data_IF_629115652085
#
_entry.id   IF_629115652085
#
_cell.length_a   1.000
_cell.length_b   1.000
_cell.length_c   1.000
_cell.angle_alpha   90.00
_cell.angle_beta   90.00
_cell.angle_gamma   90.00
#
_symmetry.space_group_name_H-M   'P 1'
#
loop_
_entity.id
_entity.type
_entity.pdbx_description
1 polymer ?
#
# COMPACT_ATOMS: atom_id res chain seq x y z
N UNK A 1 -46.01 42.55 -41.51
CA UNK A 1 -44.74 43.26 -41.79
C UNK A 1 -43.71 43.82 -40.15
N UNK A 2 -44.66 44.52 -39.80
CA UNK A 2 -43.68 45.67 -39.23
C UNK A 2 -43.62 45.04 -37.98
N UNK A 3 -44.44 44.33 -37.41
CA UNK A 3 -44.39 43.31 -36.01
C UNK A 3 -42.78 42.60 -35.84
N UNK A 4 -42.71 42.00 -37.27
CA UNK A 4 -41.30 40.74 -37.42
C UNK A 4 -40.25 41.87 -37.62
N UNK A 5 -40.37 43.12 -38.29
CA UNK A 5 -39.27 44.15 -37.74
C UNK A 5 -38.96 44.47 -37.01
N UNK A 6 -39.95 45.09 -36.32
CA UNK A 6 -39.28 45.25 -34.75
C UNK A 6 -38.78 44.41 -33.61
N UNK A 7 -39.68 42.90 -34.46
CA UNK A 7 -38.59 42.03 -33.27
C UNK A 7 -37.63 41.55 -33.47
N UNK A 8 -37.70 41.68 -34.82
CA UNK A 8 -36.12 41.29 -35.70
C UNK A 8 -35.04 42.57 -34.46
N UNK A 9 -35.51 43.92 -35.13
CA UNK A 9 -34.66 44.87 -34.78
C UNK A 9 -34.26 44.98 -32.71
N UNK A 10 -35.39 44.66 -32.39
CA UNK A 10 -35.10 44.44 -30.68
C UNK A 10 -34.06 43.36 -30.27
N UNK A 11 -34.57 41.95 -30.62
CA UNK A 11 -33.51 41.24 -30.91
C UNK A 11 -32.16 41.55 -30.73
N UNK A 12 -31.57 42.09 -32.18
CA UNK A 12 -30.15 42.76 -32.44
C UNK A 12 -30.26 43.81 -31.71
N UNK A 13 -30.53 44.55 -31.33
CA UNK A 13 -30.36 45.79 -30.21
C UNK A 13 -29.87 45.13 -29.19
N UNK A 14 -30.44 44.04 -28.26
CA UNK A 14 -30.19 43.80 -27.22
C UNK A 14 -28.93 42.74 -26.99
N UNK A 15 -28.69 42.21 -28.53
CA UNK A 15 -27.42 41.07 -28.55
C UNK A 15 -26.06 42.28 -28.62
N UNK A 16 -26.48 43.22 -29.58
CA UNK A 16 -24.81 44.29 -29.83
C UNK A 16 -25.21 44.78 -28.69
N UNK A 17 -25.91 45.18 -27.71
CA UNK A 17 -25.42 45.71 -26.19
C UNK A 17 -25.33 44.95 -25.29
N UNK A 18 -25.15 43.42 -25.19
CA UNK A 18 -24.96 42.43 -24.52
C UNK A 18 -23.26 42.31 -24.79
N UNK A 19 -23.22 41.97 -26.05
CA UNK A 19 -21.90 41.90 -26.87
C UNK A 19 -20.74 43.16 -26.26
N UNK A 20 -21.56 43.83 -26.39
CA UNK A 20 -20.23 45.31 -26.11
C UNK A 20 -20.08 45.35 -24.84
N UNK A 21 -21.27 45.07 -23.45
CA UNK A 21 -21.02 44.83 -22.10
C UNK A 21 -20.02 43.78 -21.95
N UNK A 22 -20.56 42.45 -22.79
CA UNK A 22 -19.36 41.36 -22.07
C UNK A 22 -18.20 41.83 -22.47
N UNK A 23 -17.67 42.43 -23.86
CA UNK A 23 -16.30 43.22 -24.52
C UNK A 23 -15.44 43.85 -23.11
N UNK A 24 -16.58 44.87 -22.50
CA UNK A 24 -15.76 45.97 -21.99
C UNK A 24 -15.68 44.85 -20.35
N UNK A 25 -16.64 43.99 -20.15
CA UNK A 25 -16.53 43.47 -18.73
C UNK A 25 -15.21 42.47 -18.89
N UNK A 26 -14.85 41.70 -20.13
CA UNK A 26 -13.84 40.78 -20.48
C UNK A 26 -12.32 41.58 -20.11
N UNK A 27 -12.68 42.75 -20.15
CA UNK A 27 -11.62 43.52 -20.84
C UNK A 27 -11.41 44.45 -19.33
N UNK A 28 -11.94 44.59 -18.50
CA UNK A 28 -11.94 45.12 -17.92
C UNK A 28 -11.21 43.98 -16.32
N UNK A 29 -11.74 42.52 -16.47
CA UNK A 29 -11.47 41.76 -15.61
C UNK A 29 -10.68 40.72 -16.44
N UNK A 30 -9.71 41.37 -17.37
CA UNK A 30 -8.60 40.37 -18.15
C UNK A 30 -7.22 40.16 -16.92
N UNK A 31 -7.33 38.84 -16.46
CA UNK A 31 -6.15 38.86 -15.86
C UNK A 31 -5.05 38.30 -16.94
N UNK A 32 -3.78 38.95 -16.57
CA UNK A 32 -2.51 39.02 -17.61
C UNK A 32 -2.30 37.76 -16.73
N UNK A 33 -1.94 36.19 -17.64
CA UNK A 33 -1.19 34.87 -17.80
C UNK A 33 -0.18 34.99 -17.76
N UNK A 34 0.78 34.19 -17.15
CA UNK A 34 1.75 34.09 -17.53
C UNK A 34 2.12 33.32 -18.96
N UNK A 35 2.65 33.44 -20.21
CA UNK A 35 2.61 32.72 -21.28
C UNK A 35 3.53 31.36 -20.79
N UNK A 36 4.17 31.24 -20.18
CA UNK A 36 4.85 29.68 -19.61
C UNK A 36 4.10 29.03 -19.03
N UNK A 37 2.57 29.24 -18.80
CA UNK A 37 2.41 28.14 -18.01
C UNK A 37 1.45 27.34 -18.92
N UNK A 38 0.78 28.45 -20.53
CA UNK A 38 0.62 27.36 -21.00
C UNK A 38 1.95 26.70 -22.05
N UNK A 39 2.67 26.60 -22.16
CA UNK A 39 3.56 26.09 -22.59
C UNK A 39 4.03 25.17 -22.16
N UNK A 40 4.08 24.89 -20.45
CA UNK A 40 4.88 23.77 -19.37
C UNK A 40 3.29 23.21 -19.06
N UNK A 41 2.18 23.71 -19.75
CA UNK A 41 0.80 22.99 -19.61
C UNK A 41 0.57 22.05 -21.05
N UNK A 42 1.07 22.26 -22.18
CA UNK A 42 1.54 21.16 -23.42
C UNK A 42 2.66 20.53 -22.76
N UNK A 43 3.82 20.51 -22.07
CA UNK A 43 4.14 19.52 -21.92
C UNK A 43 3.97 18.97 -20.66
N UNK A 44 2.90 18.63 -19.88
CA UNK A 44 2.64 17.78 -18.98
C UNK A 44 1.42 17.08 -19.86
N UNK A 45 0.88 15.61 -19.32
CA UNK A 45 0.42 14.44 -20.20
C UNK A 45 -0.75 14.84 -19.86
N UNK A 46 -1.58 16.10 -20.21
CA UNK A 46 -2.84 16.74 -20.23
C UNK A 46 -3.99 15.30 -19.58
N UNK A 47 -3.40 14.89 -18.63
CA UNK A 47 -4.29 13.81 -18.04
C UNK A 47 -5.62 14.14 -17.12
N UNK A 48 -5.28 15.28 -16.19
CA UNK A 48 -6.06 16.19 -15.54
C UNK A 48 -6.31 15.08 -14.20
N UNK A 49 -5.90 13.96 -13.96
CA UNK A 49 -5.63 12.75 -12.40
C UNK A 49 -5.89 13.90 -11.08
N UNK A 50 -5.22 14.59 -11.24
CA UNK A 50 -5.27 15.04 -9.78
C UNK A 50 -3.92 14.30 -8.79
N UNK A 51 -3.25 13.62 -9.27
CA UNK A 51 -2.17 12.80 -8.71
C UNK A 51 -1.02 13.58 -8.07
N UNK A 52 -0.96 14.56 -8.97
CA UNK A 52 0.45 15.79 -8.13
C UNK A 52 -0.62 16.88 -7.09
N UNK A 53 -1.38 16.52 -6.82
CA UNK A 53 -2.28 17.25 -5.29
C UNK A 53 -2.92 18.33 -6.20
N UNK A 54 -2.84 18.77 -7.31
CA UNK A 54 -3.68 20.11 -7.95
C UNK A 54 -4.78 19.34 -8.88
N UNK A 55 -6.14 20.33 -8.90
CA UNK A 55 -6.96 20.18 -9.76
C UNK A 55 -7.11 19.53 -11.19
N UNK A 56 -5.92 19.77 -11.48
CA UNK A 56 -5.51 19.85 -13.09
C UNK A 56 -4.11 20.04 -13.71
N UNK A 57 -3.96 19.91 -15.18
CA UNK A 57 -2.84 20.14 -15.46
C UNK A 57 -2.07 21.48 -15.71
N UNK A 58 -3.21 22.07 -15.78
CA UNK A 58 -3.00 23.90 -15.48
C UNK A 58 -2.49 24.76 -14.40
N UNK A 59 -3.44 23.40 -12.95
CA UNK A 59 -2.71 24.26 -11.43
C UNK A 59 -1.19 23.85 -11.48
N UNK A 60 -1.12 22.98 -11.98
CA UNK A 60 0.48 21.95 -11.66
C UNK A 60 1.15 22.71 -12.71
N UNK A 61 1.06 23.59 -13.94
CA UNK A 61 1.86 24.58 -14.94
C UNK A 61 2.08 26.02 -14.45
N UNK A 62 0.67 26.22 -13.50
CA UNK A 62 0.60 27.74 -12.82
C UNK A 62 1.66 27.65 -11.40
N UNK A 63 1.42 25.94 -9.87
CA UNK A 63 2.80 26.00 -9.85
C UNK A 63 3.99 26.04 -9.86
N UNK A 64 4.32 25.39 -10.88
CA UNK A 64 5.78 25.07 -11.61
C UNK A 64 6.29 26.05 -12.27
N UNK A 65 5.60 27.49 -13.17
CA UNK A 65 5.80 28.78 -13.51
C UNK A 65 6.51 29.55 -12.42
N UNK A 66 5.53 29.32 -11.20
CA UNK A 66 5.38 30.50 -10.08
C UNK A 66 5.82 30.21 -8.79
N UNK A 67 6.78 29.04 -8.62
CA UNK A 67 7.50 28.75 -7.63
C UNK A 67 8.87 28.58 -7.74
N UNK A 68 9.58 29.29 -7.25
CA UNK A 68 11.19 29.01 -7.84
C UNK A 68 11.84 28.04 -7.88
N UNK A 69 11.35 27.11 -6.24
CA UNK A 69 12.01 25.83 -6.25
C UNK A 69 10.65 24.90 -6.22
N UNK A 70 11.15 23.72 -7.60
CA UNK A 70 9.81 22.85 -7.76
C UNK A 70 10.18 21.18 -6.87
N UNK A 71 11.31 21.23 -6.25
CA UNK A 71 11.51 20.15 -5.52
C UNK A 71 10.57 19.14 -4.79
N UNK A 72 9.66 19.82 -4.31
CA UNK A 72 8.64 19.22 -4.38
C UNK A 72 7.14 18.91 -4.91
N UNK A 73 7.76 19.53 -6.56
CA UNK A 73 6.57 19.64 -7.21
C UNK A 73 6.63 18.39 -8.36
N UNK A 74 6.03 17.30 -8.22
CA UNK A 74 6.35 15.84 -9.03
C UNK A 74 4.87 15.77 -9.69
N UNK A 75 5.20 15.64 -11.04
CA UNK A 75 3.74 14.84 -11.85
C UNK A 75 3.88 13.38 -12.24
N UNK A 76 3.25 12.79 -11.35
CA UNK A 76 3.30 11.05 -11.81
C UNK A 76 3.43 10.09 -12.78
N UNK A 77 2.26 10.74 -13.59
CA UNK A 77 1.92 10.72 -15.34
C UNK A 77 3.11 10.80 -15.83
N UNK A 78 3.34 12.05 -15.81
CA UNK A 78 4.93 12.45 -16.91
C UNK A 78 6.03 11.59 -16.50
N UNK A 79 5.97 11.55 -15.23
CA UNK A 79 7.77 10.49 -14.67
C UNK A 79 9.09 11.63 -14.54
N UNK A 80 9.90 11.43 -14.55
CA UNK A 80 10.97 11.92 -14.42
C UNK A 80 11.54 12.66 -15.97
N UNK A 81 10.80 12.23 -16.68
CA UNK A 81 11.39 12.99 -18.30
C UNK A 81 10.45 13.77 -18.64
N UNK A 82 9.31 13.67 -18.22
CA UNK A 82 8.73 15.12 -18.47
C UNK A 82 8.71 16.34 -17.39
N UNK A 83 8.83 15.94 -16.34
CA UNK A 83 9.89 16.92 -15.19
C UNK A 83 10.72 17.39 -15.24
N UNK A 84 12.13 17.11 -16.35
CA UNK A 84 13.28 17.21 -16.69
C UNK A 84 13.20 18.31 -18.17
N UNK A 85 12.03 17.72 -18.90
CA UNK A 85 11.71 18.59 -19.66
C UNK A 85 11.49 20.07 -19.57
N UNK A 86 10.35 19.91 -18.33
CA UNK A 86 9.82 21.09 -17.61
C UNK A 86 10.84 22.48 -16.77
N UNK A 87 11.42 21.72 -16.29
CA UNK A 87 12.52 21.90 -15.35
C UNK A 87 13.65 22.62 -16.40
N UNK A 88 14.04 22.23 -17.34
CA UNK A 88 14.89 22.58 -18.71
C UNK A 88 14.19 23.71 -19.09
N UNK A 89 13.20 23.96 -19.53
CA UNK A 89 12.55 25.05 -20.40
C UNK A 89 12.21 26.18 -19.33
N UNK A 90 12.13 26.04 -18.11
CA UNK A 90 11.80 27.06 -16.72
C UNK A 90 13.34 27.42 -16.47
N UNK A 91 14.06 27.06 -16.47
CA UNK A 91 15.64 26.98 -16.26
C UNK A 91 15.95 26.74 -14.38
N UNK A 92 15.35 25.47 -14.56
CA UNK A 92 15.01 25.26 -12.87
C UNK A 92 15.59 23.70 -12.65
N UNK A 93 16.05 23.36 -11.42
CA UNK A 93 15.82 22.00 -11.07
C UNK A 93 15.35 20.93 -11.02
N UNK A 94 15.13 19.50 -11.63
CA UNK A 94 14.25 19.19 -12.23
C UNK A 94 14.30 17.93 -10.41
N UNK A 95 13.03 17.58 -9.81
CA UNK A 95 12.73 17.04 -8.93
C UNK A 95 12.93 15.52 -9.09
N UNK A 96 13.79 14.76 -8.33
CA UNK A 96 14.03 13.25 -8.93
C UNK A 96 13.59 12.51 -7.67
N UNK A 97 12.67 11.63 -8.41
CA UNK A 97 11.74 10.96 -7.86
C UNK A 97 11.13 9.37 -7.97
N UNK A 98 11.58 8.59 -6.89
CA UNK A 98 11.27 7.02 -7.94
C UNK A 98 10.29 6.85 -8.17
N UNK A 99 10.08 6.08 -9.03
CA UNK A 99 9.06 5.04 -9.90
C UNK A 99 8.43 4.34 -8.54
N UNK A 100 6.95 4.59 -8.73
CA UNK A 100 6.04 3.85 -7.80
C UNK A 100 4.75 3.09 -8.64
N UNK A 101 4.54 2.11 -7.84
CA UNK A 101 3.21 1.64 -8.45
C UNK A 101 2.29 1.41 -7.53
N UNK A 102 0.45 1.28 -8.23
CA UNK A 102 -0.36 0.90 -6.56
C UNK A 102 -0.18 -0.84 -6.80
N UNK A 103 0.14 -0.42 -5.35
CA UNK A 103 0.17 -1.93 -4.32
C UNK A 103 -1.18 -2.54 -4.04
N UNK A 104 -1.92 -3.76 -4.12
CA UNK A 104 -3.20 -3.93 -3.54
C UNK A 104 -2.75 -4.73 -2.48
N UNK A 105 -2.53 -3.90 -1.29
CA UNK A 105 -2.40 -4.29 0.11
C UNK A 105 -3.67 -5.77 0.97
N UNK A 106 -4.06 -6.35 0.25
CA UNK A 106 -5.31 -7.81 0.33
C UNK A 106 -4.82 -8.76 0.03
N UNK A 107 -4.08 -10.30 0.26
CA UNK A 107 -4.52 -10.97 0.08
C UNK A 107 -5.91 -12.67 0.44
N UNK A 108 -6.42 -11.93 0.80
CA UNK A 108 -8.01 -12.51 1.01
C UNK A 108 -8.51 -12.64 0.02
N UNK A 109 -7.98 -13.83 -0.70
CA UNK A 109 -9.18 -14.32 -1.86
C UNK A 109 -9.75 -15.20 -1.27
N UNK A 110 -11.25 -15.20 -2.36
CA UNK A 110 -12.73 -15.67 -1.85
C UNK A 110 -12.33 -17.49 -0.71
N UNK A 111 -11.75 -18.39 -1.23
CA UNK A 111 -11.08 -19.41 -0.62
C UNK A 111 -10.69 -19.19 0.75
N UNK A 112 -9.67 -17.96 1.32
CA UNK A 112 -9.27 -17.40 2.18
C UNK A 112 -9.84 -17.13 3.19
N UNK A 113 -10.78 -15.87 2.48
CA UNK A 113 -11.78 -15.27 3.23
C UNK A 113 -12.92 -15.51 2.38
N UNK A 114 -13.84 -16.27 3.41
CA UNK A 114 -15.22 -16.50 2.62
C UNK A 114 -16.14 -15.46 2.70
N UNK A 115 -17.07 -15.54 2.01
CA UNK A 115 -18.40 -15.04 2.02
C UNK A 115 -19.23 -15.45 3.37
N UNK A 116 -20.14 -13.98 3.95
CA UNK A 116 -20.64 -14.51 4.87
C UNK A 116 -22.14 -14.04 5.27
N UNK A 117 -22.01 -13.19 4.03
CA UNK A 117 -23.64 -12.57 3.60
C UNK A 117 -23.69 -11.85 2.10
N UNK A 118 -24.91 -11.43 1.52
CA UNK A 118 -24.54 -10.76 0.05
C UNK A 118 -24.67 -9.68 0.11
N UNK A 119 -24.67 -8.48 -0.75
CA UNK A 119 -24.46 -7.81 -0.70
C UNK A 119 -25.61 -7.28 -1.75
N UNK A 120 -26.87 -6.83 -1.59
CA UNK A 120 -27.92 -6.17 -2.71
C UNK A 120 -27.97 -5.44 -2.77
N UNK A 121 -27.31 -4.75 -3.64
CA UNK A 121 -27.20 -2.79 -4.00
C UNK A 121 -26.58 -2.64 -4.77
N UNK A 122 -26.25 -1.25 -5.17
CA UNK A 122 -25.39 -0.62 -6.17
C UNK A 122 -24.21 -1.07 -6.07
N UNK A 123 -23.42 -1.49 -7.14
CA UNK A 123 -22.03 -2.10 -7.21
C UNK A 123 -21.35 -1.21 -6.66
N UNK A 124 -20.53 -0.43 -5.87
CA UNK A 124 -20.03 0.48 -5.38
C UNK A 124 -19.20 0.33 -4.22
N UNK A 125 -17.94 0.17 -4.16
CA UNK A 125 -17.11 0.14 -2.78
C UNK A 125 -17.48 1.30 -1.57
N UNK A 126 -17.59 1.97 -2.54
CA UNK A 126 -18.27 3.75 -1.36
C UNK A 126 -19.25 3.01 -1.23
N UNK A 127 -20.46 3.07 -1.52
CA UNK A 127 -21.60 2.81 -1.12
C UNK A 127 -21.76 1.68 -0.39
N UNK A 128 -21.39 0.25 -0.78
CA UNK A 128 -21.45 -0.88 0.05
C UNK A 128 -20.41 -0.35 1.76
N UNK A 129 -19.51 0.19 1.72
CA UNK A 129 -18.57 0.77 2.57
C UNK A 129 -19.55 1.77 3.45
N UNK A 130 -20.07 2.50 3.23
CA UNK A 130 -21.11 3.45 3.91
C UNK A 130 -22.14 3.17 4.33
N UNK A 131 -23.08 1.90 3.70
CA UNK A 131 -24.14 1.04 4.50
C UNK A 131 -23.75 -0.19 5.85
N UNK A 132 -22.39 -0.37 5.77
CA UNK A 132 -21.87 -2.05 6.35
C UNK A 132 -20.67 -2.37 6.28
N UNK A 133 -19.81 -3.31 7.09
CA UNK A 133 -18.36 -3.37 6.93
C UNK A 133 -18.26 -4.42 5.70
N UNK A 134 -19.38 -5.01 5.15
CA UNK A 134 -18.95 -5.69 3.64
C UNK A 134 -19.47 -7.55 3.90
N UNK A 135 -19.18 -7.67 2.52
CA UNK A 135 -19.64 -9.57 2.84
C UNK A 135 -19.18 -10.65 3.22
N UNK A 136 -17.42 -10.34 3.96
CA UNK A 136 -16.89 -10.96 4.47
C UNK A 136 -16.73 -10.97 6.49
N UNK A 137 -16.41 -11.58 6.79
CA UNK A 137 -16.07 -11.51 8.20
C UNK A 137 -14.60 -10.47 8.57
N UNK A 138 -14.17 -9.68 7.55
CA UNK A 138 -12.57 -9.16 7.86
C UNK A 138 -13.21 -7.25 7.57
N UNK A 139 -13.42 -6.46 8.22
CA UNK A 139 -14.07 -5.43 8.07
C UNK A 139 -12.90 -4.09 7.23
N UNK A 140 -11.87 -4.89 7.06
CA UNK A 140 -10.84 -4.20 6.31
C UNK A 140 -10.75 -4.84 4.71
N UNK A 141 -10.39 -5.57 4.70
CA UNK A 141 -10.32 -6.37 3.77
C UNK A 141 -11.44 -5.95 2.25
N UNK A 142 -10.61 -6.07 1.05
CA UNK A 142 -11.53 -5.71 -0.59
C UNK A 142 -12.88 -6.18 -0.10
N UNK A 143 -13.96 -5.24 -0.74
CA UNK A 143 -15.18 -5.31 -0.96
C UNK A 143 -15.36 -6.14 -2.55
N UNK A 144 -14.76 -5.82 -3.58
CA UNK A 144 -14.52 -6.96 -4.77
C UNK A 144 -15.33 -6.30 -5.51
N UNK A 145 -16.42 -4.88 -5.37
CA UNK A 145 -17.00 -4.19 -6.14
C UNK A 145 -16.40 -3.43 -7.61
N UNK A 146 -15.13 -2.93 -7.42
CA UNK A 146 -13.99 -2.59 -8.43
C UNK A 146 -13.75 -0.84 -8.64
N UNK A 147 -14.25 -0.06 -7.42
CA UNK A 147 -14.12 1.05 -8.00
C UNK A 147 -12.98 2.01 -8.48
N UNK A 148 -11.84 0.79 -8.12
CA UNK A 148 -10.21 1.25 -8.14
C UNK A 148 -9.86 0.77 -9.83
N UNK A 149 -11.18 0.12 -10.10
CA UNK A 149 -10.82 -0.24 -12.10
C UNK A 149 -11.56 0.92 -12.56
N UNK A 150 -12.75 1.20 -11.95
CA UNK A 150 -13.89 2.77 -12.61
C UNK A 150 -12.64 3.83 -12.47
N UNK A 151 -11.98 3.83 -11.05
CA UNK A 151 -11.01 4.86 -11.19
C UNK A 151 -9.81 4.91 -12.30
N UNK A 152 -9.56 3.95 -12.78
CA UNK A 152 -7.90 4.05 -13.07
C UNK A 152 -8.14 4.27 -14.93
N UNK A 153 -7.60 6.12 -15.16
CA UNK A 153 -8.25 5.93 -16.61
C UNK A 153 -7.05 5.22 -17.06
N UNK A 154 -5.95 4.51 -16.90
CA UNK A 154 -5.22 3.79 -17.66
C UNK A 154 -4.90 2.59 -17.75
N UNK A 155 -6.42 1.67 -17.67
CA UNK A 155 -6.52 0.43 -17.19
C UNK A 155 -5.97 -0.54 -16.81
N UNK A 156 -5.05 -0.14 -15.88
CA UNK A 156 -3.71 -0.51 -14.99
C UNK A 156 -4.03 -1.13 -14.12
N UNK A 157 -5.56 -2.14 -13.68
CA UNK A 157 -6.45 -2.19 -12.65
C UNK A 157 -7.35 -3.07 -13.15
N UNK A 158 -7.90 -4.46 -13.23
CA UNK A 158 -8.89 -5.46 -13.21
C UNK A 158 -8.93 -6.34 -11.89
N UNK A 159 -9.99 -6.79 -12.08
CA UNK A 159 -10.62 -7.16 -11.45
C UNK A 159 -10.55 -8.90 -11.66
N UNK A 160 -9.44 -9.88 -10.66
CA UNK A 160 -9.94 -11.16 -11.52
C UNK A 160 -10.90 -11.66 -10.80
N UNK A 161 -11.63 -12.37 -11.54
CA UNK A 161 -12.72 -13.35 -11.02
C UNK A 161 -12.49 -14.59 -10.40
N UNK A 162 -11.70 -15.42 -10.33
CA UNK A 162 -10.90 -16.41 -9.36
C UNK A 162 -10.88 -15.80 -7.78
N UNK A 163 -10.06 -14.80 -7.93
CA UNK A 163 -9.25 -13.93 -6.27
C UNK A 163 -10.71 -13.44 -6.05
N UNK A 164 -11.01 -12.72 -6.75
CA UNK A 164 -11.79 -11.92 -6.13
C UNK A 164 -11.26 -10.31 -5.99
N UNK A 165 -10.36 -10.39 -5.93
CA UNK A 165 -9.47 -9.02 -6.30
C UNK A 165 -8.96 -8.10 -6.98
N UNK A 166 -8.86 -6.98 -7.00
CA UNK A 166 -8.50 -6.21 -8.16
C UNK A 166 -6.25 -6.82 -8.17
N UNK A 167 -5.98 -6.63 -9.30
CA UNK A 167 -4.43 -6.88 -9.67
C UNK A 167 -4.51 -5.68 -10.66
N UNK A 168 -2.93 -5.48 -10.02
CA UNK A 168 -2.16 -4.27 -10.52
C UNK A 168 -1.45 -4.18 -12.02
N UNK A 169 -1.54 -4.37 -13.10
CA UNK A 169 -0.42 -3.97 -14.18
C UNK A 169 0.26 -2.88 -13.76
N UNK A 170 1.70 -3.38 -13.82
CA UNK A 170 2.28 -2.52 -13.30
C UNK A 170 3.18 -1.84 -14.45
N UNK A 171 3.17 -2.00 -15.08
CA UNK A 171 3.63 -1.43 -16.47
C UNK A 171 2.57 -0.74 -17.10
N UNK A 172 1.76 -0.66 -17.15
CA UNK A 172 0.30 0.71 -17.36
C UNK A 172 0.14 1.68 -16.23
N UNK A 173 0.77 0.72 -14.76
CA UNK A 173 0.51 1.83 -14.05
C UNK A 173 1.52 3.41 -13.75
N UNK A 174 0.64 4.33 -13.81
CA UNK A 174 1.21 5.90 -13.80
C UNK A 174 1.63 6.72 -12.40
N UNK A 175 1.37 5.22 -11.29
CA UNK A 175 1.13 5.94 -10.02
C UNK A 175 0.24 7.38 -9.60
N UNK A 176 -0.99 7.92 -10.19
CA UNK A 176 -2.05 8.66 -10.17
C UNK A 176 -2.25 8.73 -8.82
N UNK A 177 -2.45 7.79 -8.43
CA UNK A 177 -3.30 8.01 -7.15
C UNK A 177 -4.51 7.43 -6.89
N UNK A 178 -5.08 7.66 -7.93
CA UNK A 178 -6.82 7.87 -8.23
C UNK A 178 -7.35 6.31 -7.44
N UNK A 179 -6.90 5.36 -7.56
CA UNK A 179 -7.59 4.01 -7.13
C UNK A 179 -7.16 4.34 -5.65
N UNK A 180 -6.05 5.16 -4.74
CA UNK A 180 -5.74 4.74 -3.62
C UNK A 180 -7.28 5.79 -2.98
N UNK A 181 -7.27 6.72 -3.69
CA UNK A 181 -8.13 7.91 -3.14
C UNK A 181 -10.02 6.88 -3.29
N UNK A 182 -10.13 6.14 -4.17
CA UNK A 182 -11.12 5.33 -4.45
C UNK A 182 -11.52 4.43 -3.97
N UNK A 183 -10.81 4.00 -2.85
CA UNK A 183 -11.17 2.81 -2.17
C UNK A 183 -11.03 2.76 -0.95
N UNK A 184 -12.36 2.87 -0.34
CA UNK A 184 -13.09 3.38 1.32
C UNK A 184 -11.97 2.07 2.25
N UNK A 185 -11.92 1.21 2.10
CA UNK A 185 -10.91 0.93 3.17
C UNK A 185 -9.40 0.81 3.09
N UNK A 186 -8.98 1.24 2.39
CA UNK A 186 -7.68 2.15 2.40
C UNK A 186 -6.02 1.13 2.17
N UNK A 187 -6.99 0.01 1.09
CA UNK A 187 -5.85 -1.51 1.04
C UNK A 187 -4.87 -1.15 0.03
N UNK A 188 -5.01 0.12 -0.63
CA UNK A 188 -3.96 -0.10 -1.91
C UNK A 188 -3.35 1.63 -1.42
N UNK A 189 -2.40 1.18 -2.02
CA UNK A 189 -1.15 2.38 -1.80
C UNK A 189 -0.17 2.55 -2.91
N UNK A 190 0.41 3.34 -2.75
CA UNK A 190 1.76 3.84 -3.65
C UNK A 190 3.35 3.28 -3.13
N UNK A 191 3.73 2.31 -3.48
CA UNK A 191 4.83 1.65 -3.34
C UNK A 191 5.72 1.96 -4.21
N UNK A 192 7.54 1.77 -4.72
CA UNK A 192 8.84 1.61 -4.86
C UNK A 192 7.94 0.69 -5.88
N UNK A 193 8.54 1.19 -7.40
CA UNK A 193 8.58 0.07 -8.53
C UNK A 193 9.73 -0.23 -8.66
N UNK A 194 10.42 -1.20 -8.27
CA UNK A 194 11.64 -1.89 -8.18
C UNK A 194 11.48 -2.44 -9.72
N UNK A 195 13.14 -2.40 -10.04
CA UNK A 195 13.08 -2.91 -11.38
C UNK A 195 12.24 -4.81 -11.72
N UNK A 196 12.28 -5.00 -12.91
CA UNK A 196 11.68 -6.31 -13.27
C UNK A 196 10.15 -6.48 -12.14
N UNK A 197 9.59 -5.86 -11.98
CA UNK A 197 8.59 -5.07 -10.85
C UNK A 197 8.05 -6.08 -10.03
N UNK A 198 9.85 -6.03 -9.00
CA UNK A 198 9.68 -6.95 -7.91
C UNK A 198 9.12 -5.76 -6.54
N UNK A 199 8.81 -7.15 -5.46
CA UNK A 199 8.30 -6.10 -4.59
C UNK A 199 8.04 -7.09 -3.45
N UNK A 200 8.14 -6.66 -2.58
CA UNK A 200 7.72 -7.31 -0.98
C UNK A 200 7.13 -6.46 -0.16
N UNK A 201 5.92 -6.96 0.30
CA UNK A 201 4.63 -6.44 1.29
C UNK A 201 4.40 -7.32 1.80
N UNK A 202 3.43 -6.64 2.80
CA UNK A 202 2.76 -7.18 3.66
C UNK A 202 0.81 -7.40 3.03
N UNK A 203 0.44 -8.17 2.67
CA UNK A 203 -0.81 -8.58 1.91
C UNK A 203 -1.94 -8.63 2.57
N UNK A 204 -1.69 -7.53 3.87
CA UNK A 204 -3.06 -7.41 4.82
C UNK A 204 -3.02 -6.20 5.56
N UNK A 205 -4.19 -5.51 5.62
CA UNK A 205 -4.27 -4.19 6.36
C UNK A 205 -5.24 -4.20 7.40
N UNK A 206 -5.78 -5.63 8.18
CA UNK A 206 -6.53 -5.53 9.50
C UNK A 206 -5.78 -5.43 10.48
N UNK A 207 -6.21 -4.08 11.16
CA UNK A 207 -5.54 -3.92 12.86
C UNK A 207 -6.27 -5.20 13.91
N UNK A 208 -6.80 -6.24 13.35
CA UNK A 208 -7.79 -7.09 14.58
C UNK A 208 -6.68 -8.06 14.89
N UNK A 209 -6.73 -8.43 16.01
CA UNK A 209 -6.17 -9.19 17.17
C UNK A 209 -5.98 -10.59 16.44
N UNK A 210 -4.97 -10.81 15.91
CA UNK A 210 -4.79 -12.26 15.37
C UNK A 210 -5.45 -13.57 15.37
N UNK A 211 -6.03 -13.80 16.44
CA UNK A 211 -7.05 -14.58 16.58
C UNK A 211 -8.38 -14.09 15.65
N UNK A 212 -8.96 -13.24 16.09
CA UNK A 212 -10.16 -12.46 15.11
C UNK A 212 -9.68 -12.78 13.28
N UNK A 213 -8.36 -12.01 13.30
CA UNK A 213 -7.73 -12.07 12.15
C UNK A 213 -7.79 -13.65 11.56
N UNK A 214 -7.53 -14.95 12.09
CA UNK A 214 -7.51 -15.99 11.67
C UNK A 214 -9.07 -17.17 11.40
N UNK A 215 -9.81 -16.47 12.45
CA UNK A 215 -11.40 -16.37 12.23
C UNK A 215 -11.76 -16.35 10.76
N UNK A 216 -11.63 -14.87 10.32
CA UNK A 216 -12.37 -14.12 9.22
C UNK A 216 -11.65 -14.61 8.37
N UNK A 217 -9.96 -14.34 8.55
CA UNK A 217 -9.27 -14.39 6.86
C UNK A 217 -7.48 -15.44 7.41
N UNK A 218 -7.85 -16.79 6.46
CA UNK A 218 -6.56 -17.55 6.66
C UNK A 218 -5.23 -16.71 5.82
N UNK A 219 -5.21 -15.77 5.10
CA UNK A 219 -4.06 -15.26 4.11
C UNK A 219 -3.85 -13.88 5.40
N UNK A 220 -4.77 -13.30 6.64
CA UNK A 220 -4.12 -12.38 7.22
C UNK A 220 -2.67 -12.22 7.94
N UNK A 221 -2.34 -11.09 8.16
CA UNK A 221 -1.02 -10.75 9.16
C UNK A 221 -1.90 -10.89 10.47
N UNK A 222 -1.14 -11.74 11.75
CA UNK A 222 -1.03 -12.13 13.01
C UNK A 222 -0.50 -10.62 14.04
N UNK A 223 0.59 -10.28 13.15
CA UNK A 223 1.26 -9.33 14.31
C UNK A 223 2.38 -10.06 14.97
N UNK A 224 2.85 -11.38 14.85
CA UNK A 224 3.81 -12.00 15.47
C UNK A 224 4.59 -11.90 15.43
N UNK A 225 5.78 -10.72 15.51
CA UNK A 225 6.69 -10.13 15.18
C UNK A 225 7.54 -10.76 14.64
N UNK A 226 7.77 -12.15 13.63
CA UNK A 226 8.86 -13.02 12.87
C UNK A 226 9.55 -12.60 12.03
N UNK A 227 8.74 -11.69 11.32
CA UNK A 227 9.09 -10.80 9.97
C UNK A 227 10.31 -9.83 10.47
N UNK A 228 9.97 -9.18 11.87
CA UNK A 228 10.32 -7.92 12.47
C UNK A 228 11.74 -8.29 12.68
N UNK A 229 12.01 -9.46 13.29
CA UNK A 229 13.20 -10.02 14.08
C UNK A 229 14.08 -10.50 13.18
N UNK A 230 13.43 -10.95 11.75
CA UNK A 230 14.65 -12.05 10.59
C UNK A 230 14.83 -10.14 9.79
N UNK A 231 14.61 -8.86 9.98
CA UNK A 231 14.80 -7.76 9.23
C UNK A 231 16.13 -7.29 9.27
N UNK A 232 17.13 -7.73 9.00
CA UNK A 232 18.50 -7.32 9.27
C UNK A 232 18.79 -5.43 8.91
N UNK A 233 18.13 -5.52 8.42
CA UNK A 233 17.54 -4.00 7.65
C UNK A 233 16.55 -2.60 8.20
N UNK A 234 15.73 -3.20 9.24
CA UNK A 234 15.05 -2.75 10.31
C UNK A 234 14.11 -1.52 9.51
N UNK A 235 13.48 -2.49 8.17
CA UNK A 235 12.43 -2.53 7.30
C UNK A 235 11.26 -2.81 7.38
N UNK A 236 10.90 -3.40 9.09
CA UNK A 236 9.60 -3.71 8.94
C UNK A 236 9.38 -3.10 10.54
N UNK A 237 7.82 -2.68 10.72
CA UNK A 237 7.23 -2.32 11.70
C UNK A 237 6.20 -3.08 12.44
N UNK A 238 5.81 -3.15 13.43
CA UNK A 238 4.81 -4.01 13.77
C UNK A 238 4.28 -2.45 14.85
N UNK A 239 2.57 -2.57 14.19
CA UNK A 239 2.17 -1.51 14.89
C UNK A 239 0.43 -2.30 14.65
N UNK A 240 -0.43 -1.80 15.66
CA UNK A 240 -1.97 -2.32 15.90
C UNK A 240 -2.12 -3.60 15.05
N UNK A 241 -0.89 -4.96 15.61
CA UNK A 241 -1.22 -5.89 15.35
C UNK A 241 -1.21 -6.10 13.77
N UNK A 242 -0.54 -5.24 12.78
CA UNK A 242 0.09 -5.28 11.34
C UNK A 242 1.29 -5.32 11.33
N UNK A 243 1.84 -6.20 10.98
CA UNK A 243 3.07 -5.52 10.06
C UNK A 243 3.06 -4.82 9.02
N UNK A 244 4.09 -3.74 8.92
CA UNK A 244 4.18 -3.08 7.86
C UNK A 244 5.79 -3.45 7.43
N UNK A 245 6.13 -3.03 5.93
CA UNK A 245 7.18 -3.49 5.13
C UNK A 245 7.39 -1.82 4.54
N UNK A 246 8.58 -1.25 5.00
CA UNK A 246 9.18 0.06 4.51
C UNK A 246 9.77 -0.23 3.24
N UNK A 247 9.10 0.09 1.81
CA UNK A 247 10.09 0.45 0.94
C UNK A 247 11.01 0.71 0.18
N UNK A 248 11.36 1.67 1.43
CA UNK A 248 12.65 2.74 1.23
C UNK A 248 13.52 1.64 1.90
N UNK A 249 13.11 1.30 3.05
CA UNK A 249 14.42 0.72 3.81
C UNK A 249 14.84 -0.83 3.60
N UNK A 250 13.87 -1.61 2.85
CA UNK A 250 13.48 -2.64 2.27
C UNK A 250 14.88 -3.31 1.08
N UNK A 251 15.32 -4.06 1.33
CA UNK A 251 16.72 -4.73 0.31
C UNK A 251 16.38 -6.17 -0.75
N UNK A 252 14.70 -6.30 -0.70
CA UNK A 252 13.95 -7.39 -1.56
C UNK A 252 14.94 -8.69 -1.01
N UNK A 253 15.77 -8.71 0.34
CA UNK A 253 16.44 -10.44 0.71
C UNK A 253 15.20 -11.59 1.13
N UNK A 254 14.09 -11.08 0.76
CA UNK A 254 13.00 -12.32 1.08
C UNK A 254 13.24 -12.78 2.02
N UNK A 255 14.00 -13.01 3.10
CA UNK A 255 13.87 -13.66 4.59
C UNK A 255 13.06 -13.68 4.89
N UNK A 256 12.26 -12.44 5.59
CA UNK A 256 10.87 -12.15 5.92
C UNK A 256 9.51 -12.95 5.05
N UNK A 257 9.50 -13.35 4.36
CA UNK A 257 8.63 -14.23 3.63
C UNK A 257 8.96 -15.83 3.75
N UNK A 258 9.93 -16.28 4.01
CA UNK A 258 9.88 -17.69 4.28
C UNK A 258 9.64 -17.57 6.21
N UNK A 259 9.75 -16.53 6.61
CA UNK A 259 9.55 -16.60 8.49
C UNK A 259 7.83 -16.12 8.67
N UNK A 260 7.10 -16.13 7.85
CA UNK A 260 5.87 -15.57 7.64
C UNK A 260 4.90 -17.00 7.83
N UNK A 261 4.01 -16.95 9.44
CA UNK A 261 3.61 -18.46 9.64
C UNK A 261 2.15 -18.53 8.53
N UNK A 262 1.28 -17.84 8.48
CA UNK A 262 0.28 -17.16 7.77
C UNK A 262 0.47 -17.19 5.76
N UNK A 263 1.70 -16.56 5.22
CA UNK A 263 2.03 -16.36 3.86
C UNK A 263 1.93 -15.03 3.93
N UNK A 264 1.22 -13.77 5.04
CA UNK A 264 0.64 -12.71 4.61
C UNK A 264 1.79 -12.27 3.94
N UNK A 265 2.88 -12.46 3.71
CA UNK A 265 3.81 -11.40 3.05
C UNK A 265 4.05 -11.99 1.40
N UNK A 266 3.61 -10.97 0.29
CA UNK A 266 3.86 -11.60 -0.76
C UNK A 266 5.04 -10.84 -1.81
N UNK A 267 5.26 -11.76 -2.29
CA UNK A 267 6.79 -11.56 -3.42
C UNK A 267 6.35 -11.88 -4.24
N UNK A 268 6.54 -10.49 -5.27
CA UNK A 268 6.03 -10.23 -6.67
C UNK A 268 7.00 -10.20 -7.74
N UNK A 269 7.56 -10.19 -8.84
CA UNK A 269 8.29 -10.66 -9.91
C UNK A 269 9.15 -11.30 -9.72
N UNK A 270 9.26 -12.40 -8.55
CA UNK A 270 10.20 -12.99 -7.95
C UNK A 270 9.89 -14.67 -7.21
N UNK A 271 10.87 -15.70 -7.98
CA UNK A 271 10.30 -17.02 -7.40
C UNK A 271 10.63 -16.48 -5.67
N UNK A 272 10.29 -17.87 -5.10
CA UNK A 272 10.83 -18.19 -3.16
C UNK A 272 11.66 -18.23 -3.06
N UNK A 273 12.70 -17.89 -1.97
CA UNK A 273 13.85 -18.79 -1.80
C UNK A 273 13.68 -20.02 -1.86
N UNK A 274 14.68 -21.38 -1.91
CA UNK A 274 14.15 -22.74 -2.10
C UNK A 274 14.22 -22.67 0.04
N UNK A 275 13.18 -22.88 0.57
CA UNK A 275 12.70 -23.51 1.65
C UNK A 275 13.68 -24.19 2.16
N UNK A 276 15.16 -24.42 2.55
CA UNK A 276 16.10 -25.06 3.33
C UNK A 276 15.36 -25.99 4.24
N UNK A 277 15.33 -27.49 3.72
CA UNK A 277 14.27 -28.01 4.83
C UNK A 277 14.90 -27.71 6.47
N UNK A 278 13.64 -27.41 7.31
CA UNK A 278 14.65 -27.81 8.43
C UNK A 278 14.78 -29.63 8.76
N UNK A 279 15.88 -29.27 9.30
CA UNK A 279 16.78 -30.50 9.64
C UNK A 279 15.36 -31.22 10.80
N UNK A 280 14.77 -32.28 10.61
CA UNK A 280 13.88 -33.13 11.53
C UNK A 280 14.14 -32.87 12.77
N UNK A 281 13.34 -32.42 13.75
CA UNK A 281 13.29 -32.08 15.09
C UNK A 281 14.12 -33.48 15.96
N UNK A 282 15.27 -33.23 16.24
CA UNK A 282 15.95 -34.46 16.83
C UNK A 282 14.97 -34.99 18.18
N UNK A 283 15.02 -36.20 17.74
CA UNK A 283 14.40 -37.33 18.78
C UNK A 283 14.33 -36.22 19.66
N UNK A 284 13.22 -36.48 20.41
CA UNK A 284 13.76 -35.99 22.32
C UNK A 284 13.88 -37.08 22.68
N UNK A 285 15.19 -37.41 23.47
CA UNK A 285 15.56 -38.23 24.47
C UNK A 285 14.40 -39.00 25.42
N UNK A 286 14.15 -39.63 25.35
CA UNK A 286 12.94 -39.78 26.62
C UNK A 286 13.77 -40.70 27.48
N UNK A 287 13.43 -40.65 28.77
CA UNK A 287 14.34 -40.96 29.67
C UNK A 287 14.63 -42.66 30.06
N UNK A 288 16.20 -42.75 30.40
CA UNK A 288 16.55 -43.92 30.91
C UNK A 288 15.80 -44.58 31.64
N UNK A 289 15.08 -45.71 31.71
CA UNK A 289 14.48 -46.57 32.99
C UNK A 289 16.15 -47.40 33.28
N UNK A 290 15.39 -48.43 34.49
CA UNK A 290 16.56 -48.67 34.82
C UNK A 290 16.60 -50.45 34.58
N UNK A 291 17.79 -51.04 34.28
CA UNK A 291 18.10 -52.08 34.29
C UNK A 291 19.15 -52.87 35.36
N UNK A 292 18.74 -53.63 35.92
CA UNK A 292 19.05 -54.95 37.14
C UNK A 292 20.22 -55.52 37.01
N UNK A 293 21.27 -56.09 37.26
CA UNK A 293 21.99 -56.73 37.89
C UNK A 293 21.84 -57.89 38.99
N UNK A 294 21.88 -58.71 38.98
CA UNK A 294 21.57 -59.53 40.24
C UNK A 294 22.93 -59.91 40.73
N UNK A 295 23.99 -60.61 41.68
CA UNK A 295 25.09 -61.59 41.67
C UNK A 295 26.06 -60.85 42.97
N UNK A 296 25.72 -61.26 44.01
CA UNK A 296 26.60 -61.76 44.83
C UNK A 296 27.38 -63.21 45.69
N UNK A 297 28.53 -63.22 46.28
CA UNK A 297 28.74 -62.79 47.45
C UNK A 297 29.95 -62.22 47.51
N UNK A 298 30.93 -61.65 48.57
CA UNK A 298 30.68 -61.77 49.80
C UNK A 298 31.00 -60.55 51.10
N UNK A 299 30.96 -60.72 52.17
CA UNK A 299 31.76 -60.35 53.67
C UNK A 299 33.29 -60.62 53.92
N UNK A 300 33.87 -60.07 55.09
CA UNK A 300 33.32 -59.02 56.08
C UNK A 300 34.20 -57.58 56.08
N UNK A 301 34.08 -56.93 57.19
CA UNK A 301 34.31 -56.10 58.59
C UNK A 301 35.86 -55.64 57.96
N UNK A 302 35.48 -54.14 58.13
CA UNK A 302 35.69 -53.60 59.50
C UNK A 302 35.57 -51.56 59.57
N UNK A 303 35.14 -51.62 60.96
CA UNK A 303 35.79 -50.19 60.94
C UNK A 303 35.00 -48.65 61.08
N UNK A 304 34.35 -48.24 62.44
CA UNK A 304 34.52 -46.76 63.06
C UNK A 304 33.52 -45.87 62.52
N UNK A 305 32.98 -45.38 63.05
CA UNK A 305 32.33 -43.93 63.37
C UNK A 305 33.08 -43.43 64.52
N UNK A 306 33.15 -42.31 64.63
CA UNK A 306 31.95 -40.95 64.45
C UNK A 306 32.32 -39.39 64.27
N UNK A 307 31.57 -38.49 63.72
CA UNK A 307 31.58 -37.15 64.26
C UNK A 307 32.40 -36.13 63.67
N UNK A 308 32.78 -34.65 63.28
CA UNK A 308 31.58 -33.81 64.24
C UNK A 308 31.17 -32.66 63.28
N UNK A 309 30.26 -31.51 63.80
CA UNK A 309 30.67 -30.27 63.71
C UNK A 309 30.09 -29.29 62.41
N UNK A 310 29.61 -28.69 62.33
CA UNK A 310 29.27 -27.42 61.73
C UNK A 310 29.55 -26.07 62.62
N UNK A 311 30.27 -25.47 61.71
CA UNK A 311 30.05 -23.94 61.86
C UNK A 311 29.92 -22.52 61.00
N UNK A 312 29.43 -21.45 61.16
CA UNK A 312 28.53 -20.76 60.95
C UNK A 312 29.40 -19.31 60.27
N UNK A 313 28.70 -18.79 59.20
CA UNK A 313 28.70 -17.09 58.80
C UNK A 313 30.06 -16.37 59.52
N UNK A 314 30.24 -14.89 58.78
CA UNK A 314 29.54 -14.17 58.15
C UNK A 314 29.30 -13.58 57.67
N UNK A 315 28.88 -12.24 56.91
CA UNK A 315 28.73 -11.19 56.03
C UNK A 315 29.12 -9.83 56.49
N UNK A 316 30.68 -9.50 55.56
CA UNK A 316 29.90 -7.71 55.88
C UNK A 316 31.25 -7.76 54.49
N UNK A 317 30.75 -6.52 53.51
CA UNK A 317 29.68 -5.57 53.51
C UNK A 317 28.87 -4.96 52.75
#
# INVERSE_FOLDING_TARGET
MEVLFYTILTLCALGVLSAVILYFVAQKFRVEEDPRIDEVEKMLPGANCGGCGFAGCRGMADALVKQDDISALFCPVGGGDCMKAVAAYLGKSAPEKEPQVATVRCGGTCDKRPRTNEYNGARSCAVASSLYVGETGCAFGCLGFGDCVVSCAFDAIRMNPATGLPEVDPDKCTACGACVKACPKMIIELRKKWPKNRAVYVSCVSKDKGAVVMKACKAGCIGCGKCQKVCAFGAITIENNLAYIDPQKCKLCRKCVNECPTGAIVLAGMDPLPKVPKAPAAPKASPAAKEASAGVPTAPDAGATPAVSAAETPKAE
#
